data_IF_200121181187
#
_entry.id   IF_200121181187
#
_cell.length_a   1.000
_cell.length_b   1.000
_cell.length_c   1.000
_cell.angle_alpha   90.00
_cell.angle_beta   90.00
_cell.angle_gamma   90.00
#
_symmetry.space_group_name_H-M   'P 1'
#
loop_
_entity.id
_entity.type
_entity.pdbx_description
1 polymer ?
#
# COMPACT_ATOMS: atom_id res chain seq x y z
N UNK A 1 -16.14 12.53 -5.33
CA UNK A 1 -16.55 11.44 -5.41
C UNK A 1 -15.53 10.48 -6.06
N UNK A 2 -16.28 8.77 -5.18
CA UNK A 2 -15.14 7.95 -4.15
C UNK A 2 -15.66 7.09 -5.44
N UNK A 3 -14.24 6.18 -5.78
CA UNK A 3 -14.40 5.14 -6.89
C UNK A 3 -15.76 4.03 -6.35
N UNK A 4 -15.51 3.84 -5.16
CA UNK A 4 -16.72 3.02 -4.90
C UNK A 4 -18.31 3.77 -4.64
N UNK A 5 -18.27 4.89 -5.53
CA UNK A 5 -19.82 5.46 -5.90
C UNK A 5 -20.28 4.69 -7.02
N UNK A 6 -19.07 4.42 -7.82
CA UNK A 6 -19.51 3.46 -8.80
C UNK A 6 -18.72 2.14 -9.48
N UNK A 7 -18.39 1.70 -8.58
CA UNK A 7 -18.06 0.01 -8.40
C UNK A 7 -18.09 -0.31 -6.70
N UNK A 8 -18.59 -1.93 -6.63
CA UNK A 8 -18.77 -2.07 -5.79
C UNK A 8 -17.73 -3.62 -5.62
N UNK A 9 -16.97 -3.75 -7.03
CA UNK A 9 -16.23 -4.86 -6.18
C UNK A 9 -14.47 -4.54 -7.59
N UNK A 10 -13.74 -4.96 -7.04
CA UNK A 10 -12.15 -5.05 -8.18
C UNK A 10 -12.70 -5.38 -9.36
N UNK A 11 -13.52 -6.46 -9.52
CA UNK A 11 -14.02 -7.10 -10.83
C UNK A 11 -14.60 -6.18 -11.67
N UNK A 12 -15.82 -5.55 -10.95
CA UNK A 12 -16.11 -4.79 -11.91
C UNK A 12 -15.00 -3.33 -12.25
N UNK A 13 -14.33 -2.95 -11.54
CA UNK A 13 -13.61 -2.26 -11.74
C UNK A 13 -12.43 -3.00 -13.29
N UNK A 14 -12.19 -4.09 -12.87
CA UNK A 14 -11.33 -4.90 -14.03
C UNK A 14 -12.28 -4.89 -15.49
N UNK A 15 -13.35 -4.96 -15.40
CA UNK A 15 -14.03 -4.90 -16.33
C UNK A 15 -14.83 -4.04 -16.91
N UNK A 16 -14.59 -3.31 -16.58
CA UNK A 16 -14.55 -1.51 -16.77
C UNK A 16 -13.59 -1.24 -17.45
N UNK A 17 -12.12 -1.07 -17.11
CA UNK A 17 -10.85 -1.25 -17.87
C UNK A 17 -10.85 -1.85 -19.04
N UNK A 18 -11.12 -3.44 -18.69
CA UNK A 18 -10.67 -4.24 -20.00
C UNK A 18 -12.08 -3.42 -21.09
N UNK A 19 -13.18 -3.21 -20.39
CA UNK A 19 -14.42 -2.20 -21.75
C UNK A 19 -13.60 -1.57 -22.57
N UNK A 20 -12.66 -0.68 -21.63
CA UNK A 20 -12.09 0.95 -22.09
C UNK A 20 -11.09 0.28 -23.05
N UNK A 21 -10.26 -1.17 -23.37
CA UNK A 21 -9.31 -1.29 -24.09
C UNK A 21 -9.52 -0.92 -25.65
N UNK A 22 -10.96 -0.75 -26.53
CA UNK A 22 -10.70 -0.80 -27.57
C UNK A 22 -10.62 0.63 -28.20
N UNK A 23 -11.01 1.09 -27.31
CA UNK A 23 -10.57 3.10 -27.04
C UNK A 23 -9.42 3.79 -26.84
N UNK A 24 -8.42 2.85 -26.24
CA UNK A 24 -7.51 3.67 -25.80
C UNK A 24 -6.10 3.58 -26.16
N UNK A 25 -5.02 4.38 -26.33
CA UNK A 25 -3.41 3.45 -27.04
C UNK A 25 -3.22 3.06 -25.54
N UNK A 26 -2.13 2.49 -26.10
CA UNK A 26 -1.48 1.48 -25.28
C UNK A 26 -0.91 2.63 -24.21
N UNK A 27 -0.22 3.42 -24.16
CA UNK A 27 0.02 4.62 -23.19
C UNK A 27 -1.12 5.02 -22.27
N UNK A 28 -2.28 5.14 -22.93
CA UNK A 28 -3.60 5.78 -21.80
C UNK A 28 -4.04 4.62 -20.91
N UNK A 29 -3.74 3.38 -21.75
CA UNK A 29 -4.36 1.17 -21.29
C UNK A 29 -3.67 1.30 -19.99
N UNK A 30 -2.56 1.68 -20.17
CA UNK A 30 -1.42 1.76 -19.94
C UNK A 30 -1.67 2.59 -18.03
N UNK A 31 -1.73 4.06 -18.54
CA UNK A 31 -2.41 4.60 -17.19
C UNK A 31 -3.48 4.04 -16.94
N UNK A 32 -4.37 4.03 -17.91
CA UNK A 32 -5.80 3.57 -16.74
C UNK A 32 -5.75 2.32 -15.94
N UNK A 33 -4.48 1.52 -15.78
CA UNK A 33 -4.41 0.16 -15.08
C UNK A 33 -3.32 0.78 -13.94
N UNK A 34 -3.01 1.00 -14.49
CA UNK A 34 -1.85 2.07 -13.35
C UNK A 34 -2.94 3.03 -12.12
N UNK A 35 -3.73 3.51 -12.40
CA UNK A 35 -4.75 4.37 -11.79
C UNK A 35 -5.63 3.90 -11.13
N UNK A 36 -6.13 2.56 -11.24
CA UNK A 36 -6.88 1.47 -11.02
C UNK A 36 -6.55 0.30 -10.17
N UNK A 37 -4.77 0.29 -9.78
CA UNK A 37 -4.02 -0.62 -9.42
C UNK A 37 -4.32 -2.30 -9.74
N UNK A 38 -4.46 -1.85 -11.89
CA UNK A 38 -4.63 -3.38 -12.10
C UNK A 38 -3.53 -4.04 -12.71
N UNK A 39 -2.09 -2.78 -12.67
CA UNK A 39 -0.93 -2.88 -13.07
C UNK A 39 -0.33 -4.37 -12.55
N UNK A 40 0.42 -5.00 -12.97
CA UNK A 40 1.33 -6.40 -12.88
C UNK A 40 2.31 -5.60 -12.02
N UNK A 41 2.62 -6.17 -10.46
CA UNK A 41 3.58 -5.81 -9.63
C UNK A 41 5.04 -6.13 -10.71
N UNK A 42 5.94 -4.92 -10.44
CA UNK A 42 7.00 -4.68 -11.42
C UNK A 42 8.24 -4.47 -10.39
N UNK A 43 9.35 -5.03 -10.63
CA UNK A 43 10.85 -4.96 -9.78
C UNK A 43 10.69 -6.00 -8.32
N UNK A 44 11.77 -5.53 -8.03
CA UNK A 44 11.76 -6.34 -6.51
C UNK A 44 10.71 -6.60 -5.39
N UNK A 45 10.32 -8.15 -5.49
CA UNK A 45 8.84 -8.05 -4.52
C UNK A 45 9.37 -9.70 -3.93
N UNK A 46 8.48 -10.04 -3.02
CA UNK A 46 8.22 -11.34 -2.52
C UNK A 46 7.19 -12.17 -2.43
N UNK A 47 6.90 -13.10 -2.58
CA UNK A 47 5.13 -13.99 -2.75
C UNK A 47 5.06 -13.88 -1.03
N UNK A 48 3.88 -13.47 -0.49
CA UNK A 48 3.25 -13.77 1.12
C UNK A 48 2.19 -14.53 0.67
N UNK A 49 1.76 -15.49 1.40
CA UNK A 49 1.07 -16.20 1.11
C UNK A 49 -0.52 -15.71 1.76
N UNK A 50 -1.75 -15.41 0.96
CA UNK A 50 -2.67 -15.24 1.53
C UNK A 50 -2.76 -13.53 1.50
N UNK A 51 -1.46 -12.44 0.85
CA UNK A 51 -1.37 -11.43 0.30
C UNK A 51 -1.01 -10.72 -0.90
N UNK A 52 0.03 -11.57 -1.29
CA UNK A 52 0.30 -11.72 -2.69
C UNK A 52 1.41 -11.24 -2.88
N UNK A 53 2.16 -10.36 -3.79
CA UNK A 53 3.01 -9.66 -4.18
C UNK A 53 3.57 -8.65 -3.30
N UNK A 54 4.85 -8.47 -2.69
CA UNK A 54 4.89 -7.55 -1.40
C UNK A 54 6.53 -6.99 -1.75
N UNK A 55 6.93 -5.54 -2.20
CA UNK A 55 8.21 -4.90 -1.71
C UNK A 55 8.93 -5.41 -0.89
N UNK A 56 10.05 -5.95 -1.19
CA UNK A 56 11.01 -6.80 -0.70
C UNK A 56 11.42 -6.18 0.90
N UNK A 57 11.74 -4.84 0.67
CA UNK A 57 11.66 -4.02 2.50
C UNK A 57 10.82 -3.54 2.99
N UNK A 58 9.69 -3.68 2.62
CA UNK A 58 8.70 -3.60 3.64
C UNK A 58 7.76 -5.07 3.98
N UNK A 59 7.91 -6.11 3.34
CA UNK A 59 7.72 -7.45 3.45
C UNK A 59 7.29 -7.60 5.04
N UNK A 60 8.80 -7.65 6.12
CA UNK A 60 8.83 -8.10 7.47
C UNK A 60 7.31 -6.70 8.41
N UNK A 61 7.19 -5.79 7.80
CA UNK A 61 6.24 -5.12 8.57
C UNK A 61 4.89 -5.87 7.65
N UNK A 62 4.46 -6.28 7.03
CA UNK A 62 3.40 -6.59 6.23
C UNK A 62 3.24 -7.86 6.92
N UNK A 63 3.86 -8.82 7.15
CA UNK A 63 3.57 -9.79 7.65
C UNK A 63 3.36 -9.58 9.17
N UNK A 64 3.80 -8.80 10.74
CA UNK A 64 3.88 -8.33 11.07
C UNK A 64 2.24 -7.99 11.74
N UNK A 65 2.22 -6.67 10.87
CA UNK A 65 0.60 -6.35 10.94
C UNK A 65 -0.10 -7.55 10.76
N UNK A 66 -0.04 -7.96 9.41
CA UNK A 66 -1.23 -9.21 9.13
C UNK A 66 -1.63 -9.93 10.63
N UNK A 67 -0.32 -10.98 10.77
CA UNK A 67 -0.01 -11.46 12.09
C UNK A 67 -0.72 -10.93 13.33
N UNK A 68 -0.46 -9.84 13.66
CA UNK A 68 -1.28 -8.84 14.96
C UNK A 68 -2.88 -8.35 14.14
N UNK A 69 -3.41 -8.76 13.47
CA UNK A 69 -4.64 -8.61 13.05
C UNK A 69 -5.01 -7.83 11.91
N UNK A 70 -3.82 -6.44 11.82
CA UNK A 70 -4.32 -5.16 11.01
C UNK A 70 -3.88 -6.12 9.47
N UNK A 71 -5.83 -6.36 9.04
CA UNK A 71 -5.26 -6.50 7.56
C UNK A 71 -4.72 -5.85 6.56
N UNK A 72 -3.40 -5.53 5.85
CA UNK A 72 -2.95 -4.99 4.75
C UNK A 72 -3.64 -5.36 3.53
N UNK A 73 -4.48 -4.50 3.06
CA UNK A 73 -5.34 -4.24 1.60
C UNK A 73 -4.04 -4.17 0.72
N UNK A 74 -3.08 -3.07 0.50
CA UNK A 74 -2.18 -2.31 -0.49
C UNK A 74 -0.90 -2.20 0.28
N UNK A 75 0.15 -2.09 -0.36
CA UNK A 75 1.54 -1.90 0.13
C UNK A 75 2.07 -1.38 -1.05
N UNK A 76 3.10 -0.50 -1.11
CA UNK A 76 4.26 -0.27 -1.96
C UNK A 76 5.66 0.66 -0.94
N UNK A 77 6.77 -0.01 -0.95
CA UNK A 77 8.10 0.99 -0.52
C UNK A 77 7.72 1.55 -0.60
N UNK A 78 7.93 2.60 -1.63
CA UNK A 78 8.28 3.32 -2.73
C UNK A 78 9.96 3.76 -2.88
N UNK A 79 10.51 2.65 -2.71
CA UNK A 79 11.90 2.82 -3.13
C UNK A 79 12.31 2.68 -4.71
N UNK A 80 13.04 3.39 -5.71
CA UNK A 80 13.39 3.46 -7.11
C UNK A 80 13.87 2.41 -6.99
N UNK A 81 14.93 2.06 -6.37
CA UNK A 81 15.70 0.68 -6.45
C UNK A 81 15.05 -0.93 -6.46
N UNK A 82 13.61 -0.78 -5.86
CA UNK A 82 13.08 -1.77 -5.72
C UNK A 82 11.88 -1.35 -7.07
N UNK A 83 11.76 -0.04 -8.06
CA UNK A 83 11.15 0.11 -9.00
C UNK A 83 11.63 0.73 -10.17
N UNK A 84 13.12 -0.08 -11.18
CA UNK A 84 13.86 -0.03 -11.71
C UNK A 84 12.97 0.89 -13.20
N UNK A 85 11.82 0.04 -13.27
CA UNK A 85 11.06 0.92 -14.53
C UNK A 85 10.26 2.70 -14.25
N UNK A 86 10.67 2.86 -12.78
CA UNK A 86 9.77 4.07 -12.80
C UNK A 86 10.68 4.75 -11.39
N UNK A 87 12.13 4.65 -12.08
CA UNK A 87 13.00 5.54 -11.51
C UNK A 87 12.76 7.11 -11.42
N UNK A 88 12.46 7.16 -12.45
CA UNK A 88 11.74 8.83 -12.98
C UNK A 88 11.24 9.36 -11.92
N UNK A 89 10.17 8.44 -11.36
CA UNK A 89 8.78 8.42 -11.03
C UNK A 89 9.22 9.16 -9.23
N UNK A 90 9.11 10.04 -8.97
CA UNK A 90 9.28 9.62 -7.06
C UNK A 90 7.66 9.65 -6.33
N UNK A 91 7.91 8.24 -6.14
CA UNK A 91 6.55 7.79 -5.13
C UNK A 91 6.86 8.10 -3.79
N UNK A 92 5.45 8.15 -3.09
CA UNK A 92 5.64 7.97 -1.40
C UNK A 92 5.68 6.40 -1.39
N UNK A 93 6.22 5.90 -0.40
CA UNK A 93 6.10 4.65 0.03
C UNK A 93 4.59 4.84 1.16
N UNK A 94 3.76 3.72 1.07
CA UNK A 94 2.93 3.57 1.50
C UNK A 94 2.30 2.38 1.95
N UNK A 95 1.77 1.94 3.14
CA UNK A 95 1.26 1.02 3.77
C UNK A 95 -0.57 1.17 4.50
N UNK A 96 -1.52 0.33 3.42
CA UNK A 96 -2.64 0.45 3.63
C UNK A 96 -3.21 -0.60 4.45
N UNK A 97 -3.92 -0.29 5.46
CA UNK A 97 -4.77 -0.55 6.55
C UNK A 97 -6.36 -0.92 6.53
N UNK A 98 -6.94 -2.28 5.95
CA UNK A 98 -8.24 -1.98 6.15
C UNK A 98 -9.27 -1.44 7.54
N UNK A 99 -10.08 -0.77 7.69
CA UNK A 99 -10.89 -0.15 8.71
C UNK A 99 -11.57 -1.02 8.66
N UNK A 100 -11.72 -1.89 10.26
CA UNK A 100 -12.29 -3.05 10.18
C UNK A 100 -13.86 -2.55 11.60
N UNK A 101 -13.30 -1.00 11.63
CA UNK A 101 -13.38 -0.68 12.84
C UNK A 101 -13.51 -0.57 14.30
N UNK A 102 -12.55 -0.97 14.30
CA UNK A 102 -11.25 -1.25 15.61
C UNK A 102 -10.73 -0.21 16.14
N UNK A 103 -11.69 1.25 16.72
CA UNK A 103 -10.70 2.18 17.36
C UNK A 103 -9.51 2.00 17.89
N UNK A 104 -9.60 0.82 18.72
CA UNK A 104 -8.53 1.03 20.08
C UNK A 104 -7.17 0.55 18.98
N UNK A 105 -7.17 -0.51 17.64
CA UNK A 105 -6.23 -0.87 17.13
C UNK A 105 -6.01 0.17 16.05
N UNK A 106 -7.21 0.71 15.52
CA UNK A 106 -6.63 1.66 15.03
C UNK A 106 -5.42 2.96 15.88
N UNK A 107 -6.16 3.46 17.08
CA UNK A 107 -5.49 4.39 17.41
C UNK A 107 -3.89 3.98 17.61
N UNK A 108 -3.50 2.76 18.32
CA UNK A 108 -2.59 2.34 18.79
C UNK A 108 -1.23 2.02 17.64
N UNK A 109 -2.08 2.14 16.61
CA UNK A 109 -1.33 2.42 14.95
C UNK A 109 -0.91 3.55 14.71
N UNK A 110 -2.11 4.46 14.53
CA UNK A 110 -1.76 6.12 15.00
C UNK A 110 -0.97 6.38 15.77
N UNK A 111 -0.70 6.62 17.18
CA UNK A 111 0.04 6.35 17.82
C UNK A 111 1.89 6.53 17.68
N UNK A 112 1.91 4.86 17.61
CA UNK A 112 2.87 4.37 17.31
C UNK A 112 3.80 5.52 15.60
N UNK A 113 2.95 5.79 14.80
CA UNK A 113 3.07 6.15 12.93
C UNK A 113 3.85 7.59 13.48
N UNK A 114 2.97 8.22 14.78
CA UNK A 114 3.00 9.70 14.94
C UNK A 114 4.65 10.04 15.60
N UNK A 115 4.86 9.03 16.14
CA UNK A 115 6.37 9.49 16.23
C UNK A 115 7.33 9.14 15.63
N UNK A 116 7.15 8.88 14.18
CA UNK A 116 7.99 8.67 13.39
C UNK A 116 7.66 9.52 11.95
N UNK A 117 8.59 9.48 10.92
CA UNK A 117 9.00 10.49 9.98
C UNK A 117 7.26 9.92 8.88
N UNK A 118 6.49 9.30 9.32
CA UNK A 118 5.40 9.17 8.59
C UNK A 118 4.05 10.03 8.71
N UNK A 119 3.10 9.56 7.48
CA UNK A 119 2.16 10.47 7.78
C UNK A 119 0.94 9.23 7.95
N UNK A 120 -0.32 9.82 8.78
CA UNK A 120 -1.26 8.73 9.22
C UNK A 120 -2.42 9.71 8.39
N UNK A 121 -2.93 8.77 7.14
CA UNK A 121 -4.37 9.40 6.66
C UNK A 121 -5.66 8.04 6.57
N UNK A 122 -6.60 8.59 6.25
CA UNK A 122 -8.05 8.01 6.30
C UNK A 122 -8.44 8.56 4.74
N UNK A 123 -8.80 7.14 3.87
CA UNK A 123 -8.72 7.32 2.45
C UNK A 123 -9.38 5.85 2.43
N UNK A 124 -9.93 5.83 0.95
CA UNK A 124 -10.57 4.73 0.28
C UNK A 124 -9.46 4.42 -0.13
N UNK A 125 -8.83 2.82 -0.54
CA UNK A 125 -8.15 2.07 -0.78
C UNK A 125 -8.77 0.99 -1.65
N UNK A 126 -8.94 0.80 -3.00
CA UNK A 126 -9.50 -0.62 -3.88
C UNK A 126 -11.39 -0.78 -2.86
N UNK A 127 -11.35 0.33 -3.08
CA UNK A 127 -12.53 0.42 -2.74
C UNK A 127 -13.13 0.05 -1.34
N UNK A 128 -12.02 0.00 -0.80
CA UNK A 128 -12.24 -0.36 1.30
C UNK A 128 -11.96 0.87 1.81
N UNK A 129 -12.50 1.38 2.79
CA UNK A 129 -11.93 2.35 3.56
C UNK A 129 -10.90 1.89 4.14
N UNK A 130 -9.66 2.59 4.30
CA UNK A 130 -8.02 1.96 4.90
C UNK A 130 -7.56 3.57 5.40
N UNK A 131 -6.76 2.66 6.65
CA UNK A 131 -5.73 4.13 7.05
C UNK A 131 -4.40 3.44 6.69
N UNK A 132 -3.95 4.78 6.57
CA UNK A 132 -2.70 4.70 5.10
C UNK A 132 -1.40 5.33 5.56
N UNK A 133 -0.33 4.66 6.23
CA UNK A 133 1.08 5.20 6.20
C UNK A 133 1.72 5.26 5.52
N UNK A 134 1.93 6.75 5.72
CA UNK A 134 2.56 7.34 4.47
C UNK A 134 4.80 7.47 4.29
N UNK A 135 5.05 7.44 3.43
CA UNK A 135 6.62 7.93 3.69
C UNK A 135 7.02 8.67 2.45
N UNK A 136 7.60 10.23 2.36
CA UNK A 136 8.14 10.62 1.07
C UNK A 136 9.27 10.75 1.19
N UNK A 137 10.53 11.50 0.24
CA UNK A 137 11.37 11.63 0.44
C UNK A 137 12.37 10.40 -0.32
N UNK A 138 14.37 10.63 -0.28
CA UNK A 138 14.92 9.69 -0.77
C UNK A 138 14.68 8.18 -0.36
N UNK A 139 15.36 7.60 -1.38
CA UNK A 139 15.39 6.27 -1.03
C UNK A 139 16.29 5.65 0.20
N UNK A 140 17.13 6.55 0.62
CA UNK A 140 17.70 6.11 2.30
C UNK A 140 17.09 6.89 3.13
N UNK A 141 16.25 7.54 3.05
CA UNK A 141 15.40 8.41 3.66
C UNK A 141 13.73 7.44 4.15
N UNK A 142 13.09 6.58 2.71
CA UNK A 142 12.56 5.96 3.52
C UNK A 142 12.82 4.61 3.79
N UNK A 143 13.87 4.16 3.07
CA UNK A 143 14.06 2.90 4.22
C UNK A 143 14.98 2.88 5.65
N UNK A 144 15.27 3.82 6.05
CA UNK A 144 15.52 4.34 6.71
C UNK A 144 14.26 4.47 8.27
N UNK A 145 13.32 4.82 7.20
CA UNK A 145 11.70 5.34 7.87
C UNK A 145 11.04 3.84 8.18
N UNK A 146 11.31 2.86 7.06
CA UNK A 146 10.53 1.36 7.06
C UNK A 146 11.55 0.71 8.34
N UNK A 147 12.69 0.65 8.50
CA UNK A 147 13.47 0.24 9.55
C UNK A 147 13.03 0.87 10.85
N UNK A 148 12.80 1.80 10.82
CA UNK A 148 12.22 2.68 12.14
C UNK A 148 10.84 1.74 12.79
N UNK A 149 9.89 1.76 11.50
CA UNK A 149 8.60 1.65 11.37
C UNK A 149 8.81 0.30 11.94
N UNK A 150 9.63 -0.75 11.30
CA UNK A 150 9.80 -2.15 12.12
C UNK A 150 10.17 -2.22 12.80
N UNK A 151 10.85 -1.87 13.59
CA UNK A 151 11.13 -1.97 14.94
C UNK A 151 10.63 -1.31 16.20
N UNK A 152 9.58 0.20 16.00
CA UNK A 152 8.83 -0.16 16.29
C UNK A 152 7.20 -0.67 16.60
N UNK A 153 6.96 -1.44 15.19
CA UNK A 153 5.74 -2.30 15.42
C UNK A 153 6.42 -3.70 16.26
N UNK A 154 7.04 -4.36 16.50
CA UNK A 154 8.10 -4.93 16.95
C UNK A 154 7.83 -5.32 18.71
N UNK A 155 8.82 -3.77 18.71
CA UNK A 155 8.53 -3.41 20.01
C UNK A 155 6.65 -3.25 21.20
N UNK A 156 5.73 -2.67 19.91
CA UNK A 156 4.17 -2.40 20.40
C UNK A 156 3.27 -3.50 20.36
N UNK A 157 3.60 -4.29 19.04
CA UNK A 157 2.72 -5.16 18.68
C UNK A 157 3.68 -6.47 19.09
N UNK A 158 4.68 -6.99 19.53
CA UNK A 158 5.40 -8.06 19.37
C UNK A 158 4.00 -8.62 20.31
N UNK A 159 3.36 -10.08 19.74
CA UNK A 159 2.62 -10.76 20.61
C UNK A 159 3.36 -11.56 22.35
N UNK A 160 2.34 -11.26 23.09
CA UNK A 160 3.09 -12.23 24.36
C UNK A 160 2.37 -13.45 23.63
#
# INVERSE_FOLDING_TARGET
MKPSDYFKTMEEVKAYVEGQRPYLSDEEYKSLKLATGLNEQMGKHVEIEGVGQIDKTIAPIIILLNQCGYCTNSSCSGLKSEHEEWKDYDFRGYIAVVDDGDEIKKNKLRDIVSALPFSFEEEEVYLKQAYIVRVSGTDEHKNKSWEMLQKKLEECLALE
#
